data_IF_919797609700
#
_entry.id   IF_919797609700
#
_cell.length_a   1.000
_cell.length_b   1.000
_cell.length_c   1.000
_cell.angle_alpha   90.00
_cell.angle_beta   90.00
_cell.angle_gamma   90.00
#
_symmetry.space_group_name_H-M   'P 1'
#
loop_
_entity.id
_entity.type
_entity.pdbx_description
1 polymer ?
#
# COMPACT_ATOMS: atom_id res chain seq x y z
N UNK A 1 -32.65 -4.54 12.81
CA UNK A 1 -33.16 -3.43 12.14
C UNK A 1 -31.90 -2.17 11.66
N UNK A 2 -31.56 -2.58 10.30
CA UNK A 2 -30.69 -2.05 9.51
C UNK A 2 -31.39 -0.89 9.09
N UNK A 3 -30.53 0.51 9.06
CA UNK A 3 -31.23 1.90 8.90
C UNK A 3 -31.34 2.04 7.42
N UNK A 4 -31.97 2.54 6.38
CA UNK A 4 -31.38 2.51 4.95
C UNK A 4 -30.17 3.42 4.57
N UNK A 5 -29.46 4.22 5.81
CA UNK A 5 -28.04 4.98 5.56
C UNK A 5 -27.18 3.49 5.66
N UNK A 6 -27.39 2.09 6.01
CA UNK A 6 -26.57 1.65 5.92
C UNK A 6 -25.72 0.88 5.15
N UNK A 7 -26.38 1.20 3.73
CA UNK A 7 -25.80 0.84 2.54
C UNK A 7 -24.62 1.91 1.83
N UNK A 8 -24.70 3.15 2.27
CA UNK A 8 -23.70 4.26 1.51
C UNK A 8 -22.74 4.36 2.62
N UNK A 9 -22.55 4.29 3.57
CA UNK A 9 -21.75 4.64 4.63
C UNK A 9 -20.09 4.01 4.43
N UNK A 10 -19.55 4.65 3.23
CA UNK A 10 -17.87 3.67 3.59
C UNK A 10 -17.63 3.93 4.46
N UNK A 11 -16.82 2.72 5.01
CA UNK A 11 -16.10 2.36 6.01
C UNK A 11 -15.28 3.62 6.57
N UNK A 12 -14.96 4.43 7.84
CA UNK A 12 -13.82 5.25 7.73
C UNK A 12 -12.78 4.65 7.77
N UNK A 13 -12.96 3.44 7.98
CA UNK A 13 -10.88 2.62 7.80
C UNK A 13 -10.68 1.99 6.55
N UNK A 14 -10.94 2.47 5.94
CA UNK A 14 -10.47 2.33 4.19
C UNK A 14 -9.15 3.32 4.09
N UNK A 15 -9.49 4.94 4.11
CA UNK A 15 -7.95 5.88 4.36
C UNK A 15 -7.38 4.67 5.07
N UNK A 16 -7.85 4.31 6.25
CA UNK A 16 -6.60 4.30 7.44
C UNK A 16 -5.94 2.91 6.69
N UNK A 17 -6.95 1.62 6.48
CA UNK A 17 -5.92 0.47 5.68
C UNK A 17 -4.81 0.78 4.75
N UNK A 18 -5.98 1.51 4.16
CA UNK A 18 -4.45 2.13 2.79
C UNK A 18 -3.31 3.00 2.89
N UNK A 19 -3.05 3.63 4.48
CA UNK A 19 -2.04 4.40 4.79
C UNK A 19 -1.24 3.06 5.48
N UNK A 20 -2.12 1.92 6.08
CA UNK A 20 -1.11 0.61 7.12
C UNK A 20 -0.27 0.20 5.94
N UNK A 21 -0.87 0.14 4.84
CA UNK A 21 -0.15 -0.98 3.50
C UNK A 21 1.02 -0.16 2.64
N UNK A 22 0.75 1.43 2.91
CA UNK A 22 1.99 2.38 2.64
C UNK A 22 3.28 2.19 3.55
N UNK A 23 2.40 2.07 5.11
CA UNK A 23 3.46 2.32 6.20
C UNK A 23 4.34 0.91 6.28
N UNK A 24 3.62 -0.27 5.95
CA UNK A 24 3.90 -1.71 6.09
C UNK A 24 5.09 -1.92 4.59
N UNK A 25 4.63 -1.90 3.70
CA UNK A 25 5.55 -1.82 2.33
C UNK A 25 7.00 -0.92 2.36
N UNK A 26 7.18 0.49 3.41
CA UNK A 26 8.35 1.22 3.72
C UNK A 26 9.22 0.47 4.62
N UNK A 27 8.00 -0.35 5.73
CA UNK A 27 8.93 -1.64 6.53
C UNK A 27 9.79 -2.48 6.04
N UNK A 28 9.22 -2.77 4.84
CA UNK A 28 10.13 -4.10 4.41
C UNK A 28 11.42 -3.83 3.55
N UNK A 29 11.07 -2.22 2.77
CA UNK A 29 11.71 -1.76 2.36
C UNK A 29 13.16 -1.67 2.60
N UNK A 30 12.99 -0.88 4.14
CA UNK A 30 13.83 -0.43 5.30
C UNK A 30 14.44 -1.87 5.51
N UNK A 31 13.74 -2.94 5.90
CA UNK A 31 14.38 -4.16 6.45
C UNK A 31 15.17 -4.93 5.22
N UNK A 32 14.68 -5.03 3.80
CA UNK A 32 15.88 -5.25 3.15
C UNK A 32 17.23 -4.42 2.91
N UNK A 33 17.21 -3.35 2.67
CA UNK A 33 18.22 -2.45 2.86
C UNK A 33 19.54 -2.67 4.20
N UNK A 34 18.55 -3.34 5.45
CA UNK A 34 19.62 -3.39 6.56
C UNK A 34 19.97 -4.78 6.26
N UNK A 35 19.30 -5.92 5.70
CA UNK A 35 19.55 -6.77 5.44
C UNK A 35 20.93 -6.84 3.95
N UNK A 36 20.83 -5.82 3.28
CA UNK A 36 22.01 -5.72 1.99
C UNK A 36 22.85 -5.11 3.03
N UNK A 37 22.95 -4.41 3.67
CA UNK A 37 24.29 -4.22 4.92
C UNK A 37 24.75 -4.83 5.65
N UNK A 38 24.27 -5.76 5.93
CA UNK A 38 24.57 -6.71 6.74
C UNK A 38 25.56 -7.68 6.22
N UNK A 39 24.93 -7.92 5.06
CA UNK A 39 25.43 -9.52 3.81
C UNK A 39 26.60 -8.01 2.94
N UNK A 40 26.32 -6.84 2.98
CA UNK A 40 27.33 -6.57 1.96
C UNK A 40 28.88 -7.04 2.56
N UNK A 41 29.89 -7.30 3.48
CA UNK A 41 30.99 -7.45 3.68
C UNK A 41 31.16 -8.79 3.37
N UNK A 42 30.11 -9.89 3.45
CA UNK A 42 30.15 -11.57 3.27
C UNK A 42 30.28 -11.49 1.62
N UNK A 43 29.69 -10.59 1.09
CA UNK A 43 29.12 -10.79 -0.63
C UNK A 43 30.28 -10.02 -1.22
N UNK A 44 31.03 -8.73 -0.15
CA UNK A 44 32.20 -8.61 -1.38
C UNK A 44 33.33 -9.20 -1.57
N UNK A 45 33.52 -10.46 -0.87
CA UNK A 45 34.65 -11.66 -1.24
C UNK A 45 33.96 -12.55 -2.15
N UNK A 46 32.17 -12.68 -2.31
CA UNK A 46 32.25 -13.81 -3.26
C UNK A 46 32.58 -13.26 -4.43
N UNK A 47 32.85 -14.17 -5.22
CA UNK A 47 33.49 -14.44 -6.52
C UNK A 47 33.23 -15.27 -7.25
N UNK A 48 32.96 -15.17 -8.66
CA UNK A 48 32.02 -16.36 -10.06
C UNK A 48 30.29 -16.73 -9.88
N UNK A 49 30.07 -17.53 -9.57
CA UNK A 49 28.27 -17.72 -9.47
C UNK A 49 27.64 -17.72 -8.61
N UNK A 50 28.00 -17.34 -7.72
CA UNK A 50 27.79 -17.01 -5.83
C UNK A 50 27.22 -15.93 -6.27
N UNK A 51 28.01 -14.81 -6.58
CA UNK A 51 28.17 -13.14 -6.45
C UNK A 51 27.08 -12.90 -7.54
N UNK A 52 27.09 -13.60 -8.62
CA UNK A 52 26.05 -13.35 -9.72
C UNK A 52 24.31 -13.67 -9.56
N UNK A 53 24.46 -14.91 -8.81
CA UNK A 53 23.32 -15.32 -8.25
C UNK A 53 22.20 -14.65 -7.17
N UNK A 54 23.63 -14.15 -5.91
CA UNK A 54 23.33 -13.36 -5.11
C UNK A 54 22.60 -11.80 -5.99
N UNK A 55 23.36 -11.31 -6.42
CA UNK A 55 23.15 -9.98 -7.64
C UNK A 55 21.68 -9.84 -8.06
N UNK A 56 21.38 -10.92 -8.83
CA UNK A 56 20.12 -11.30 -9.35
C UNK A 56 19.10 -11.52 -8.44
N UNK A 57 18.86 -12.19 -7.09
CA UNK A 57 18.28 -12.02 -6.22
C UNK A 57 17.84 -10.76 -5.31
N UNK A 58 19.10 -9.95 -5.34
CA UNK A 58 19.06 -8.45 -4.56
C UNK A 58 18.45 -7.74 -5.88
N UNK A 59 18.63 -7.47 -7.21
CA UNK A 59 17.82 -7.15 -8.08
C UNK A 59 16.18 -7.47 -8.18
N UNK A 60 16.47 -8.64 -8.09
CA UNK A 60 14.84 -8.99 -7.73
C UNK A 60 13.97 -8.58 -6.69
N UNK A 61 14.60 -8.98 -5.35
CA UNK A 61 13.83 -8.53 -4.48
C UNK A 61 13.44 -6.79 -4.43
N UNK A 62 14.46 -5.83 -5.12
CA UNK A 62 14.14 -4.55 -5.21
C UNK A 62 13.00 -4.24 -6.09
N UNK A 63 12.99 -4.97 -7.16
CA UNK A 63 11.71 -4.72 -8.06
C UNK A 63 10.46 -5.12 -7.49
N UNK A 64 10.44 -6.27 -6.71
CA UNK A 64 9.06 -6.48 -6.18
C UNK A 64 8.93 -5.58 -4.87
N UNK A 65 9.57 -4.75 -4.25
CA UNK A 65 9.44 -3.89 -3.18
C UNK A 65 8.99 -2.71 -3.87
N UNK A 66 9.25 -2.50 -5.14
CA UNK A 66 9.15 -0.93 -5.67
C UNK A 66 7.77 -1.77 -6.39
N UNK A 67 7.46 -2.38 -6.96
CA UNK A 67 6.18 -3.01 -7.76
C UNK A 67 4.88 -3.03 -6.60
N UNK A 68 5.18 -3.53 -4.69
CA UNK A 68 4.49 -3.54 -3.73
C UNK A 68 3.75 -2.21 -3.40
N UNK A 69 5.29 -0.71 -3.62
CA UNK A 69 5.05 0.64 -3.21
C UNK A 69 3.96 1.03 -3.73
N UNK A 70 4.29 0.52 -5.37
CA UNK A 70 3.65 1.52 -6.43
C UNK A 70 2.08 0.53 -6.26
N UNK A 71 1.86 -0.40 -6.12
CA UNK A 71 0.47 -1.29 -6.00
C UNK A 71 -0.24 -0.71 -4.99
N UNK A 72 -0.05 -0.33 -3.77
CA UNK A 72 -0.64 0.26 -2.76
C UNK A 72 -0.49 1.92 -2.68
N UNK A 73 0.50 2.32 -2.86
CA UNK A 73 0.04 3.81 -3.84
C UNK A 73 -1.22 3.73 -4.56
N UNK A 74 -1.22 3.47 -5.54
CA UNK A 74 -2.22 3.40 -6.08
C UNK A 74 -3.28 2.52 -5.96
N UNK A 75 -3.68 2.13 -5.05
CA UNK A 75 -4.56 1.25 -4.03
C UNK A 75 -5.14 2.31 -3.42
N UNK A 76 -3.93 2.67 -2.82
CA UNK A 76 -4.57 4.03 -1.71
C UNK A 76 -5.12 5.47 -2.38
N UNK A 77 -4.89 5.44 -3.64
CA UNK A 77 -5.45 6.98 -4.30
C UNK A 77 -6.85 6.46 -4.71
N UNK A 78 -7.16 5.06 -5.18
CA UNK A 78 -8.51 4.30 -5.72
C UNK A 78 -9.24 4.53 -4.58
N UNK A 79 -9.11 3.86 -2.98
CA UNK A 79 -9.56 4.17 -2.27
C UNK A 79 -10.33 5.37 -1.27
N UNK A 80 -9.37 6.04 -1.58
CA UNK A 80 -9.42 7.75 -0.99
C UNK A 80 -10.35 8.55 -2.24
N UNK A 81 -9.97 8.03 -3.24
CA UNK A 81 -10.82 8.29 -4.31
C UNK A 81 -12.48 8.37 -4.18
N UNK A 82 -12.33 6.80 -3.89
CA UNK A 82 -13.88 6.07 -3.41
C UNK A 82 -14.45 7.05 -2.47
N UNK A 83 -13.31 6.79 -1.15
CA UNK A 83 -14.34 7.04 0.03
C UNK A 83 -14.76 8.88 -0.44
N UNK A 84 -14.23 9.42 -1.20
CA UNK A 84 -14.81 11.05 -1.13
C UNK A 84 -15.89 10.78 -1.91
N UNK A 85 -16.04 10.43 -3.30
CA UNK A 85 -17.37 9.97 -4.05
C UNK A 85 -18.45 9.70 -3.12
N UNK A 86 -18.20 8.76 -2.56
CA UNK A 86 -19.44 8.61 -1.21
C UNK A 86 -19.80 9.47 -0.86
N UNK A 87 -19.01 9.92 0.26
CA UNK A 87 -18.76 10.89 1.24
C UNK A 87 -19.96 12.04 0.73
N UNK A 88 -19.91 12.33 -0.87
CA UNK A 88 -20.01 13.17 -1.45
C UNK A 88 -21.33 13.06 -2.15
N UNK A 89 -21.92 11.88 -2.35
CA UNK A 89 -23.24 10.99 -2.68
C UNK A 89 -24.17 11.32 -1.60
N UNK A 90 -23.31 10.72 -0.42
CA UNK A 90 -24.39 10.81 1.13
C UNK A 90 -24.45 11.83 1.03
N UNK A 91 -23.66 13.04 1.44
CA UNK A 91 -24.35 14.66 1.68
C UNK A 91 -25.36 15.08 0.89
N UNK A 92 -25.24 14.72 -0.89
CA UNK A 92 -26.36 15.40 -2.09
C UNK A 92 -27.57 14.50 -1.88
N UNK A 93 -27.88 13.44 -1.49
CA UNK A 93 -28.91 12.51 -0.88
C UNK A 93 -29.50 13.14 0.26
N UNK A 94 -28.91 13.16 1.41
CA UNK A 94 -29.11 13.67 2.44
C UNK A 94 -29.89 15.34 2.52
N UNK A 95 -29.22 16.09 1.65
CA UNK A 95 -29.78 17.20 1.50
C UNK A 95 -31.11 17.08 0.60
N UNK A 96 -31.33 16.17 -0.48
CA UNK A 96 -32.37 15.74 -1.16
C UNK A 96 -33.80 15.61 -0.42
N UNK A 97 -33.31 14.94 0.33
CA UNK A 97 -34.44 14.79 1.50
C UNK A 97 -34.72 15.11 2.94
N UNK A 98 -34.05 15.74 3.28
CA UNK A 98 -34.49 16.92 4.31
C UNK A 98 -35.30 17.79 3.81
N UNK A 99 -35.47 18.12 2.55
CA UNK A 99 -36.28 19.29 2.14
C UNK A 99 -38.30 18.86 1.61
N UNK A 100 -38.08 17.84 2.26
CA UNK A 100 -39.54 17.13 1.78
C UNK A 100 -40.19 16.64 3.31
#
# INVERSE_FOLDING_TARGET
>A
MTSPNDGFAVSGNLPHLAERMVGLSKAIDNALIDLEKSLKPMTDTWLGQGATSYKDLQDKWHATTSAMEGRFTKGHQTLSLSFENYTRTDKSIGAKFQGI
#
